data_IF_359662904287
#
_entry.id   IF_359662904287
#
_cell.length_a   1.000
_cell.length_b   1.000
_cell.length_c   1.000
_cell.angle_alpha   90.00
_cell.angle_beta   90.00
_cell.angle_gamma   90.00
#
_symmetry.space_group_name_H-M   'P 1'
#
loop_
_entity.id
_entity.type
_entity.pdbx_description
1 polymer ?
#
# COMPACT_ATOMS: atom_id res chain seq x y z
N UNK A 1 -15.73 20.86 -12.64
CA UNK A 1 -14.72 20.96 -11.97
C UNK A 1 -15.26 21.07 -10.33
N UNK A 2 -15.98 22.13 -9.96
CA UNK A 2 -16.47 22.17 -8.48
C UNK A 2 -17.20 20.40 -8.45
N UNK A 3 -17.94 19.75 -9.54
CA UNK A 3 -18.40 18.50 -8.89
C UNK A 3 -17.01 17.46 -8.98
N UNK A 4 -16.18 17.77 -9.88
CA UNK A 4 -15.29 16.83 -9.04
C UNK A 4 -14.45 17.04 -8.23
N UNK A 5 -14.71 17.96 -7.36
CA UNK A 5 -13.87 18.62 -6.16
C UNK A 5 -15.13 17.72 -5.37
N UNK A 6 -16.07 17.69 -5.40
CA UNK A 6 -17.24 17.33 -4.44
C UNK A 6 -17.07 15.54 -4.21
N UNK A 7 -16.58 15.02 -5.90
CA UNK A 7 -16.30 13.96 -5.42
C UNK A 7 -15.01 13.44 -5.07
N UNK A 8 -13.93 13.89 -4.91
CA UNK A 8 -12.80 13.61 -4.55
C UNK A 8 -12.73 13.82 -2.68
N UNK A 9 -13.72 14.76 -2.76
CA UNK A 9 -13.98 15.18 -1.00
C UNK A 9 -15.24 14.16 -0.22
N UNK A 10 -16.12 13.41 -0.97
CA UNK A 10 -16.55 12.51 -0.40
C UNK A 10 -16.56 11.03 -0.78
N UNK A 11 -14.75 11.09 -1.70
CA UNK A 11 -14.43 9.83 -2.53
C UNK A 11 -15.00 9.10 -3.31
N UNK A 12 -16.17 9.63 -4.01
CA UNK A 12 -16.94 8.88 -5.16
C UNK A 12 -16.15 8.46 -6.32
N UNK A 13 -15.94 7.50 -6.03
CA UNK A 13 -15.00 6.11 -6.89
C UNK A 13 -15.80 5.59 -8.13
N UNK A 14 -17.35 6.33 -7.95
CA UNK A 14 -18.01 6.33 -9.36
C UNK A 14 -18.04 7.47 -10.29
N UNK A 15 -17.93 8.56 -10.08
CA UNK A 15 -17.51 9.88 -10.76
C UNK A 15 -16.71 9.11 -12.06
N UNK A 16 -16.92 9.64 -13.07
CA UNK A 16 -16.25 9.78 -14.58
C UNK A 16 -15.15 10.77 -14.38
N UNK A 17 -14.34 10.52 -14.50
CA UNK A 17 -12.67 11.28 -15.07
C UNK A 17 -12.95 11.95 -16.38
N UNK A 18 -13.85 10.90 -17.31
CA UNK A 18 -13.89 11.65 -18.48
C UNK A 18 -14.64 13.14 -18.65
N UNK A 19 -15.00 13.37 -17.77
CA UNK A 19 -15.65 14.77 -17.65
C UNK A 19 -14.25 16.18 -17.26
N UNK A 20 -13.54 15.63 -17.02
CA UNK A 20 -12.29 16.22 -16.39
C UNK A 20 -11.33 16.47 -17.55
N UNK A 21 -11.01 15.37 -18.20
CA UNK A 21 -10.33 15.21 -19.90
C UNK A 21 -10.99 16.13 -20.77
N UNK A 22 -12.30 16.28 -20.78
CA UNK A 22 -12.98 17.47 -21.92
C UNK A 22 -12.87 18.70 -21.48
N UNK A 23 -12.80 18.68 -20.02
CA UNK A 23 -12.85 19.61 -19.15
C UNK A 23 -11.41 20.64 -19.66
N UNK A 24 -10.59 19.94 -19.22
CA UNK A 24 -9.23 20.59 -19.65
C UNK A 24 -9.10 20.98 -21.23
N UNK A 25 -8.98 19.95 -22.17
CA UNK A 25 -9.29 20.11 -23.37
C UNK A 25 -9.74 21.45 -24.21
N UNK A 26 -11.36 21.63 -23.40
CA UNK A 26 -12.15 22.91 -23.93
C UNK A 26 -11.29 24.39 -23.04
N UNK A 27 -10.80 23.93 -21.72
CA UNK A 27 -10.38 24.84 -21.52
C UNK A 27 -8.55 25.51 -21.99
N UNK A 28 -7.88 24.58 -22.55
CA UNK A 28 -6.75 24.65 -23.41
C UNK A 28 -6.85 25.23 -24.90
N UNK A 29 -7.91 24.76 -25.43
CA UNK A 29 -8.25 25.05 -26.79
C UNK A 29 -8.83 26.67 -26.88
N UNK A 30 -9.58 26.95 -25.49
CA UNK A 30 -9.76 28.56 -25.30
C UNK A 30 -8.62 29.16 -24.46
N UNK A 31 -7.49 29.11 -24.59
CA UNK A 31 -6.03 29.79 -24.11
C UNK A 31 -5.97 29.77 -22.31
N UNK A 32 -7.00 29.59 -21.50
CA UNK A 32 -7.32 29.05 -20.17
C UNK A 32 -6.19 28.36 -19.48
N UNK A 33 -5.00 28.52 -19.94
CA UNK A 33 -3.91 27.44 -19.09
C UNK A 33 -4.07 27.29 -17.74
N UNK A 34 -4.48 28.15 -17.02
CA UNK A 34 -4.78 27.75 -15.43
C UNK A 34 -5.58 27.01 -14.63
N UNK A 35 -6.59 27.57 -15.76
CA UNK A 35 -7.78 26.11 -15.49
C UNK A 35 -7.81 24.78 -15.81
N UNK A 36 -7.11 24.75 -17.38
CA UNK A 36 -6.24 23.42 -17.76
C UNK A 36 -5.87 22.73 -17.13
N UNK A 37 -4.67 23.40 -16.26
CA UNK A 37 -3.76 22.92 -15.23
C UNK A 37 -4.01 22.24 -13.86
N UNK A 38 -5.48 23.14 -13.41
CA UNK A 38 -6.73 23.13 -12.37
C UNK A 38 -7.49 21.82 -13.10
N UNK A 39 -7.95 21.17 -13.86
CA UNK A 39 -8.70 20.26 -14.23
C UNK A 39 -7.75 18.94 -14.43
N UNK A 40 -6.85 19.26 -14.78
CA UNK A 40 -5.50 18.18 -15.11
C UNK A 40 -4.62 17.69 -13.30
N UNK A 41 -4.84 18.62 -12.59
CA UNK A 41 -4.29 18.11 -11.02
C UNK A 41 -5.62 17.75 -10.35
N UNK A 42 -6.67 17.92 -11.11
CA UNK A 42 -7.91 17.06 -10.15
C UNK A 42 -7.93 15.57 -10.77
N UNK A 43 -7.67 15.26 -11.84
CA UNK A 43 -7.53 14.29 -12.71
C UNK A 43 -6.39 12.93 -12.17
N UNK A 44 -4.84 14.10 -11.91
CA UNK A 44 -4.13 13.48 -10.75
C UNK A 44 -4.47 12.33 -9.55
N UNK A 45 -5.30 13.68 -8.98
CA UNK A 45 -6.14 13.11 -7.42
C UNK A 45 -6.86 12.08 -7.52
N UNK A 46 -7.82 12.35 -8.34
CA UNK A 46 -8.88 11.12 -9.14
C UNK A 46 -7.88 9.80 -9.19
N UNK A 47 -7.03 9.76 -10.33
CA UNK A 47 -6.25 8.76 -10.55
C UNK A 47 -5.43 8.45 -9.01
N UNK A 48 -5.17 8.95 -8.10
CA UNK A 48 -4.29 8.92 -6.98
C UNK A 48 -5.55 7.94 -5.85
N UNK A 49 -6.30 8.50 -6.04
CA UNK A 49 -7.90 7.80 -5.28
C UNK A 49 -7.74 6.29 -6.19
N UNK A 50 -7.50 6.14 -7.30
CA UNK A 50 -7.96 5.11 -7.64
C UNK A 50 -6.94 3.78 -7.73
N UNK A 51 -5.73 4.29 -7.13
CA UNK A 51 -4.35 4.04 -6.56
C UNK A 51 -3.42 3.74 -8.37
N UNK A 52 -3.76 4.45 -9.59
CA UNK A 52 -2.88 4.62 -10.70
C UNK A 52 -2.05 5.43 -10.11
N UNK A 53 -1.06 4.75 -9.75
CA UNK A 53 0.13 5.88 -9.14
C UNK A 53 0.95 6.25 -10.09
N UNK A 54 1.32 5.58 -11.33
CA UNK A 54 1.91 5.42 -12.75
C UNK A 54 1.65 6.82 -13.18
N UNK A 55 0.42 6.66 -13.57
CA UNK A 55 -0.32 7.41 -14.46
C UNK A 55 -0.62 8.63 -13.62
N UNK A 56 -0.87 8.91 -12.19
CA UNK A 56 -0.68 10.10 -11.65
C UNK A 56 0.68 11.14 -11.86
N UNK A 57 2.17 10.24 -11.56
CA UNK A 57 3.40 10.70 -11.74
C UNK A 57 3.22 11.51 -13.55
N UNK A 58 3.14 10.89 -14.33
CA UNK A 58 2.62 10.76 -15.74
C UNK A 58 2.25 12.23 -15.64
N UNK A 59 1.08 12.48 -15.09
CA UNK A 59 0.35 13.46 -15.86
C UNK A 59 0.85 14.69 -14.98
N UNK A 60 1.11 14.56 -13.29
CA UNK A 60 1.15 15.64 -12.66
C UNK A 60 2.89 15.92 -13.05
N UNK A 61 3.44 15.38 -13.75
CA UNK A 61 5.16 16.05 -14.50
C UNK A 61 4.80 16.99 -15.44
N UNK A 62 3.75 16.96 -15.97
CA UNK A 62 3.51 17.95 -17.14
C UNK A 62 2.89 18.79 -17.18
N UNK A 63 2.32 19.19 -15.84
CA UNK A 63 1.82 20.59 -15.22
C UNK A 63 3.62 21.57 -15.12
N UNK A 64 2.96 22.54 -15.55
CA UNK A 64 3.74 23.53 -14.94
C UNK A 64 3.98 24.99 -13.98
N UNK A 65 4.20 24.48 -12.86
CA UNK A 65 3.49 25.24 -11.59
C UNK A 65 4.26 26.76 -11.40
N UNK A 66 4.91 27.10 -12.39
CA UNK A 66 5.62 28.66 -12.67
C UNK A 66 4.35 29.86 -12.64
N UNK A 67 3.11 28.77 -13.56
CA UNK A 67 2.02 29.55 -13.59
C UNK A 67 0.92 29.52 -12.74
N UNK A 68 0.97 28.99 -11.43
CA UNK A 68 0.25 28.25 -10.50
C UNK A 68 0.07 29.37 -9.34
N UNK A 69 -1.03 29.77 -8.91
CA UNK A 69 -1.44 31.00 -7.46
C UNK A 69 -0.09 29.63 -6.45
N UNK A 70 -0.14 30.56 -4.95
CA UNK A 70 0.87 29.92 -4.01
C UNK A 70 -0.05 28.98 -3.41
N UNK A 71 -1.37 29.42 -3.41
CA UNK A 71 -2.53 28.13 -3.21
C UNK A 71 -2.25 27.03 -3.94
N UNK A 72 -2.58 27.68 -5.40
CA UNK A 72 -2.27 25.77 -6.13
C UNK A 72 -0.88 24.97 -6.06
N UNK A 73 0.06 25.81 -5.52
CA UNK A 73 1.86 25.35 -5.67
C UNK A 73 1.56 24.26 -4.69
N UNK A 74 0.92 24.79 -3.44
CA UNK A 74 1.27 24.36 -2.42
C UNK A 74 -0.42 22.97 -2.54
N UNK A 75 -0.87 23.26 -2.67
CA UNK A 75 -1.96 21.92 -3.38
C UNK A 75 -0.96 20.59 -4.17
N UNK A 76 0.16 21.25 -4.99
CA UNK A 76 0.19 20.62 -6.09
C UNK A 76 1.68 19.80 -5.73
N UNK A 77 2.43 20.63 -4.89
CA UNK A 77 3.66 19.83 -3.90
C UNK A 77 2.41 19.47 -2.61
N UNK A 78 1.31 18.94 -2.62
CA UNK A 78 1.07 18.03 -1.49
C UNK A 78 0.61 17.07 -2.00
N UNK A 79 0.37 17.08 -3.19
CA UNK A 79 0.03 15.57 -4.26
C UNK A 79 1.14 14.96 -4.80
N UNK A 80 2.44 16.22 -5.08
CA UNK A 80 4.18 15.51 -5.19
C UNK A 80 4.37 14.54 -3.71
N UNK A 81 4.36 15.14 -2.93
CA UNK A 81 4.29 14.65 -1.75
C UNK A 81 3.80 13.21 -1.44
N UNK A 82 2.52 13.24 -2.01
CA UNK A 82 1.62 12.11 -1.65
C UNK A 82 2.01 11.27 -2.63
N UNK A 83 2.19 11.22 -3.73
CA UNK A 83 2.98 10.03 -4.95
C UNK A 83 4.32 9.62 -4.66
N UNK A 84 5.66 10.61 -3.71
CA UNK A 84 6.20 10.27 -2.96
C UNK A 84 6.39 9.18 -1.90
N UNK A 85 5.30 9.49 -1.42
CA UNK A 85 4.94 8.93 -0.14
C UNK A 85 5.04 7.05 -0.34
N UNK A 86 4.01 6.71 -1.58
CA UNK A 86 3.62 5.70 -1.73
C UNK A 86 4.71 5.26 -2.79
N UNK A 87 5.64 5.74 -3.16
CA UNK A 87 7.01 5.72 -3.80
C UNK A 87 7.57 4.97 -2.48
N UNK A 88 7.81 5.32 -1.75
CA UNK A 88 8.34 5.47 -0.74
C UNK A 88 9.79 6.08 -0.88
N UNK A 89 9.94 7.06 -1.48
CA UNK A 89 10.75 8.03 -1.54
C UNK A 89 10.61 9.11 -0.46
N UNK A 90 10.76 8.92 1.04
CA UNK A 90 10.94 9.81 1.72
C UNK A 90 11.67 11.02 2.01
N UNK A 91 12.72 11.18 1.56
CA UNK A 91 13.18 12.24 0.93
C UNK A 91 12.28 12.91 0.31
N UNK A 92 11.88 12.68 -0.82
CA UNK A 92 11.81 13.54 -1.84
C UNK A 92 10.23 14.04 -1.25
N UNK A 93 9.66 13.52 -0.79
CA UNK A 93 8.05 13.40 0.13
C UNK A 93 8.47 14.74 1.12
N UNK A 94 9.69 14.70 1.86
CA UNK A 94 9.89 15.84 3.19
C UNK A 94 10.45 16.82 2.27
N UNK A 95 10.95 16.85 1.00
CA UNK A 95 11.21 18.22 0.42
C UNK A 95 10.14 19.38 -0.27
N UNK A 96 9.04 18.05 -0.90
CA UNK A 96 8.00 18.41 -1.60
C UNK A 96 6.75 18.85 0.09
N UNK A 97 6.93 18.47 0.79
CA UNK A 97 5.97 19.37 1.93
C UNK A 97 6.68 20.54 2.53
N UNK A 98 7.80 20.52 2.61
CA UNK A 98 8.42 21.95 3.12
C UNK A 98 7.96 23.19 2.14
N UNK A 99 8.14 22.98 0.41
CA UNK A 99 7.82 23.49 -0.19
C UNK A 99 5.98 23.48 0.02
N UNK A 100 5.66 22.54 -0.01
CA UNK A 100 3.69 23.44 0.31
C UNK A 100 3.85 24.12 1.35
N UNK A 101 4.56 23.62 2.20
CA UNK A 101 4.17 24.77 3.84
C UNK A 101 4.56 26.00 3.53
N UNK A 102 5.39 26.43 2.92
CA UNK A 102 6.32 27.76 2.25
C UNK A 102 5.30 28.28 1.49
N UNK A 103 4.53 27.81 0.51
CA UNK A 103 3.76 28.50 -0.68
C UNK A 103 2.16 28.53 0.11
N UNK A 104 1.79 27.25 0.75
CA UNK A 104 0.75 27.67 2.03
C UNK A 104 0.60 29.00 3.04
N UNK A 105 2.20 29.10 3.46
CA UNK A 105 2.27 29.97 4.43
C UNK A 105 2.02 31.71 3.32
N UNK A 106 2.69 31.48 2.29
CA UNK A 106 2.33 32.85 1.22
C UNK A 106 0.93 33.18 1.30
N UNK A 107 0.13 31.88 1.23
CA UNK A 107 -1.38 32.26 0.46
C UNK A 107 -2.18 32.11 1.45
N UNK A 108 -1.75 32.34 3.21
CA UNK A 108 -2.46 32.44 4.15
C UNK A 108 -3.84 31.59 4.62
N UNK A 109 -3.57 30.41 3.83
CA UNK A 109 -4.76 29.34 4.00
C UNK A 109 -4.54 28.52 5.28
N UNK A 110 -5.14 28.84 6.11
CA UNK A 110 -5.15 27.69 7.64
C UNK A 110 -5.70 26.19 7.08
N UNK A 111 -6.43 26.20 6.53
CA UNK A 111 -6.72 24.45 6.21
C UNK A 111 -5.99 23.77 5.40
N UNK A 112 -5.01 24.74 4.53
CA UNK A 112 -3.86 24.18 3.43
C UNK A 112 -2.92 23.52 4.27
N UNK A 113 -2.44 24.61 5.45
CA UNK A 113 -1.39 24.54 6.41
C UNK A 113 -1.57 23.19 7.56
N UNK A 114 -2.99 23.49 7.48
CA UNK A 114 -3.54 21.89 8.31
C UNK A 114 -3.22 20.73 7.94
N UNK A 115 -3.68 20.48 6.59
CA UNK A 115 -3.57 19.06 5.55
C UNK A 115 -2.04 18.71 5.57
N UNK A 116 -0.89 20.18 5.28
CA UNK A 116 0.67 19.77 5.42
C UNK A 116 0.79 19.06 6.60
N UNK A 117 0.37 19.95 7.46
CA UNK A 117 0.94 19.43 9.39
C UNK A 117 0.63 17.80 9.39
N UNK A 118 -0.24 17.71 9.11
CA UNK A 118 -1.13 16.64 9.10
C UNK A 118 -0.36 14.86 7.96
N UNK A 119 -0.07 15.98 7.39
CA UNK A 119 1.26 14.83 6.16
C UNK A 119 2.48 14.91 7.01
N UNK A 120 3.00 15.77 7.52
CA UNK A 120 4.05 15.52 8.18
C UNK A 120 4.45 14.75 9.65
N UNK A 121 3.07 14.87 10.33
CA UNK A 121 2.65 14.04 10.86
C UNK A 121 2.93 12.69 10.94
N UNK A 122 1.64 11.89 9.64
CA UNK A 122 2.15 10.83 9.01
C UNK A 122 3.74 10.22 8.72
N UNK A 123 4.62 11.03 8.48
CA UNK A 123 6.29 10.74 8.19
C UNK A 123 6.97 10.93 10.01
N UNK A 124 6.14 10.94 10.87
CA UNK A 124 6.75 10.80 12.46
C UNK A 124 5.90 9.50 12.70
N UNK A 125 5.12 8.73 11.82
CA UNK A 125 4.17 7.42 12.61
C UNK A 125 5.03 6.06 12.40
N UNK A 126 4.94 5.38 13.17
CA UNK A 126 5.00 3.85 13.02
C UNK A 126 4.38 3.47 11.34
N UNK A 127 4.71 2.90 10.90
CA UNK A 127 4.75 2.34 9.44
C UNK A 127 4.87 1.30 9.59
N UNK A 128 5.64 0.43 10.21
CA UNK A 128 5.82 -1.07 10.07
C UNK A 128 6.60 -1.82 11.75
N UNK A 129 6.68 -2.72 12.07
CA UNK A 129 6.98 -3.57 12.86
C UNK A 129 8.15 -4.85 11.96
N UNK A 130 9.13 -4.20 12.60
CA UNK A 130 10.60 -4.97 12.34
C UNK A 130 10.84 -5.93 12.92
N UNK A 131 10.78 -7.20 13.05
CA UNK A 131 10.93 -8.71 13.08
C UNK A 131 12.61 -9.24 12.83
N UNK A 132 13.33 -9.48 13.54
CA UNK A 132 14.49 -10.13 13.34
C UNK A 132 15.00 -10.83 14.64
N UNK A 133 15.26 -12.22 14.38
CA UNK A 133 15.74 -12.62 15.34
C UNK A 133 15.37 -12.57 16.97
N UNK A 134 14.22 -12.54 16.92
CA UNK A 134 13.30 -12.47 18.19
C UNK A 134 13.27 -10.54 18.67
N UNK A 135 13.90 -10.01 18.00
CA UNK A 135 13.63 -8.57 18.27
C UNK A 135 12.60 -8.06 17.95
N UNK A 136 12.33 -7.13 18.13
CA UNK A 136 11.02 -6.25 17.69
C UNK A 136 11.22 -4.96 18.04
N UNK A 137 11.06 -4.44 16.12
CA UNK A 137 11.27 -3.05 16.62
C UNK A 137 10.50 -2.06 15.83
N UNK A 138 9.33 -0.64 16.29
CA UNK A 138 8.89 0.28 15.22
C UNK A 138 9.71 0.91 14.34
N UNK A 139 9.11 0.92 12.89
CA UNK A 139 9.96 1.70 11.92
C UNK A 139 9.32 3.09 11.28
N UNK A 140 9.61 3.94 11.18
CA UNK A 140 8.91 4.98 10.50
C UNK A 140 9.50 4.46 8.54
N UNK A 141 8.97 5.63 8.09
CA UNK A 141 8.81 5.33 6.71
C UNK A 141 10.18 5.41 6.58
N UNK A 142 11.28 6.43 7.23
CA UNK A 142 12.40 6.54 6.33
C UNK A 142 13.04 4.97 6.91
N UNK A 143 13.15 4.26 8.21
CA UNK A 143 13.69 3.25 7.99
C UNK A 143 13.13 2.09 6.86
N UNK A 144 11.75 2.14 6.80
CA UNK A 144 11.66 1.26 6.15
C UNK A 144 11.83 1.81 4.63
N UNK A 145 12.02 2.96 4.09
CA UNK A 145 13.05 2.65 2.62
C UNK A 145 14.18 2.51 3.28
N UNK A 146 14.88 2.51 3.80
CA UNK A 146 16.74 2.65 4.35
C UNK A 146 16.66 0.88 4.28
N UNK A 147 15.34 0.17 4.83
CA UNK A 147 15.84 -1.61 5.21
C UNK A 147 15.66 -1.64 3.25
N UNK A 148 14.61 -1.43 2.90
CA UNK A 148 14.19 -1.67 1.06
C UNK A 148 14.71 -1.64 0.47
N UNK A 149 15.82 -0.54 0.54
CA UNK A 149 17.25 0.11 -0.29
C UNK A 149 18.64 -1.15 -0.10
N UNK A 150 18.57 -1.44 1.05
CA UNK A 150 19.70 -2.65 1.95
C UNK A 150 19.46 -3.45 1.08
N UNK A 151 20.40 -4.34 1.01
CA UNK A 151 21.07 -5.98 0.86
C UNK A 151 19.85 -6.71 1.96
N UNK A 152 19.40 -6.47 1.98
CA UNK A 152 18.29 -7.72 3.35
C UNK A 152 17.14 -8.05 2.47
N UNK A 153 17.05 -9.87 2.51
CA UNK A 153 15.77 -10.16 2.19
C UNK A 153 14.70 -9.84 3.79
N UNK A 154 13.78 -9.16 2.65
CA UNK A 154 12.38 -8.95 3.23
C UNK A 154 11.22 -10.00 3.13
N UNK A 155 10.70 -10.09 3.89
CA UNK A 155 9.42 -11.09 4.12
C UNK A 155 8.62 -9.47 4.34
N UNK A 156 7.68 -9.37 3.72
CA UNK A 156 6.44 -8.36 3.74
C UNK A 156 5.19 -8.83 3.97
N UNK A 157 4.93 -8.73 5.68
CA UNK A 157 3.56 -9.07 6.05
C UNK A 157 2.94 -8.28 5.86
N UNK A 158 3.36 -7.51 5.28
CA UNK A 158 2.11 -5.91 4.99
C UNK A 158 1.48 -6.67 3.69
N UNK A 159 2.02 -6.92 2.62
CA UNK A 159 1.64 -7.13 1.05
C UNK A 159 1.55 -8.37 0.75
N UNK A 160 2.13 -9.54 1.91
CA UNK A 160 2.08 -10.92 1.31
C UNK A 160 3.39 -11.30 0.48
N UNK A 161 4.50 -10.33 0.40
CA UNK A 161 5.44 -10.75 -0.80
C UNK A 161 7.07 -11.27 0.02
N UNK A 162 7.82 -12.01 -0.76
CA UNK A 162 9.12 -11.78 -0.75
C UNK A 162 9.56 -10.74 -1.46
N UNK A 163 10.69 -10.19 -1.26
CA UNK A 163 11.40 -9.27 -1.84
C UNK A 163 13.17 -9.13 -1.43
N UNK A 164 14.01 -9.38 -2.19
CA UNK A 164 15.51 -8.38 -2.16
C UNK A 164 15.64 -7.42 -3.17
N UNK A 165 15.98 -6.47 -2.87
CA UNK A 165 16.29 -5.05 -3.75
C UNK A 165 15.02 -5.17 -4.92
N UNK A 166 15.14 -5.46 -6.30
CA UNK A 166 14.08 -5.14 -7.46
C UNK A 166 13.39 -6.31 -7.51
N UNK A 167 13.81 -7.53 -6.69
CA UNK A 167 12.98 -8.60 -7.02
C UNK A 167 12.22 -8.96 -6.08
N UNK A 168 10.95 -9.51 -6.76
CA UNK A 168 9.01 -9.41 -5.92
C UNK A 168 8.63 -10.63 -6.36
N UNK A 169 8.54 -11.47 -5.08
CA UNK A 169 7.51 -12.46 -5.47
C UNK A 169 6.15 -12.50 -4.76
N UNK A 170 5.30 -11.74 -5.47
CA UNK A 170 3.85 -12.12 -4.34
C UNK A 170 3.44 -13.46 -3.91
N UNK A 171 2.96 -13.58 -2.77
CA UNK A 171 2.42 -14.76 -1.90
C UNK A 171 0.87 -14.42 -1.42
N UNK A 172 0.58 -13.37 -2.25
CA UNK A 172 -0.96 -12.74 -1.62
C UNK A 172 -1.71 -13.96 -2.17
N UNK A 173 -2.06 -14.75 -3.01
CA UNK A 173 -2.92 -15.46 -3.66
C UNK A 173 -2.79 -16.94 -2.99
N UNK A 174 -1.33 -17.15 -1.84
CA UNK A 174 -1.06 -18.30 -1.30
C UNK A 174 -0.82 -17.93 -0.52
N UNK A 175 -1.94 -17.87 0.99
CA UNK A 175 -1.85 -17.38 2.49
C UNK A 175 -1.16 -18.62 2.79
N UNK A 176 -1.06 -20.14 2.89
CA UNK A 176 -0.62 -21.17 3.49
C UNK A 176 0.67 -20.67 3.18
N UNK A 177 1.52 -20.82 1.78
CA UNK A 177 2.74 -20.63 1.64
C UNK A 177 3.35 -18.85 2.34
N UNK A 178 2.53 -18.31 2.26
CA UNK A 178 3.46 -16.96 3.16
C UNK A 178 3.15 -17.39 4.44
N UNK A 179 2.04 -18.21 5.48
CA UNK A 179 2.47 -18.15 6.76
C UNK A 179 3.74 -19.03 6.97
N UNK A 180 3.57 -20.18 5.53
CA UNK A 180 5.48 -20.98 6.37
C UNK A 180 6.37 -19.93 6.10
N UNK A 181 6.37 -19.47 4.87
CA UNK A 181 7.63 -18.38 4.77
C UNK A 181 7.78 -17.20 6.34
N UNK A 182 6.59 -17.16 6.39
CA UNK A 182 6.49 -15.89 7.47
C UNK A 182 7.46 -16.69 9.10
N UNK A 183 6.93 -18.11 9.17
CA UNK A 183 7.26 -18.88 10.15
C UNK A 183 8.99 -18.73 10.28
N UNK A 184 9.32 -19.31 8.89
CA UNK A 184 10.92 -19.85 9.25
C UNK A 184 11.45 -18.34 9.16
N UNK A 185 11.26 -17.20 8.04
CA UNK A 185 11.90 -15.90 8.59
C UNK A 185 11.98 -15.32 9.85
N UNK A 186 10.52 -15.34 11.09
CA UNK A 186 10.22 -15.01 12.36
C UNK A 186 11.77 -15.75 12.87
N UNK A 187 11.36 -17.01 13.05
CA UNK A 187 12.74 -18.22 13.68
C UNK A 187 14.25 -17.75 13.31
N UNK A 188 14.42 -17.12 11.76
CA UNK A 188 15.67 -17.77 11.32
C UNK A 188 17.19 -16.24 12.36
N UNK A 189 17.85 -17.32 12.18
CA UNK A 189 18.37 -18.15 11.98
C UNK A 189 18.10 -20.06 12.10
N UNK A 190 17.28 -19.89 12.81
CA UNK A 190 17.14 -21.12 13.82
C UNK A 190 15.93 -22.27 13.04
N UNK A 191 15.63 -23.15 12.94
CA UNK A 191 14.91 -23.82 12.25
C UNK A 191 13.48 -24.14 13.26
N UNK A 192 12.59 -24.47 12.02
CA UNK A 192 10.84 -24.47 12.73
C UNK A 192 10.27 -25.75 13.00
N UNK A 193 9.94 -25.99 13.89
CA UNK A 193 9.57 -27.61 13.97
C UNK A 193 8.60 -27.95 13.08
N UNK A 194 8.31 -29.34 12.50
CA UNK A 194 7.53 -29.86 11.57
C UNK A 194 5.75 -29.79 12.24
N UNK A 195 5.75 -29.91 13.61
CA UNK A 195 4.30 -29.67 14.31
C UNK A 195 3.99 -27.99 14.16
N UNK A 196 5.01 -26.93 14.62
CA UNK A 196 4.78 -25.84 14.50
C UNK A 196 4.35 -25.23 13.12
N UNK A 197 4.86 -25.76 12.43
CA UNK A 197 4.81 -25.27 10.82
C UNK A 197 3.48 -25.62 10.40
N UNK A 198 2.78 -26.79 10.79
CA UNK A 198 1.72 -27.59 10.89
C UNK A 198 0.51 -26.68 11.58
N UNK A 199 0.92 -26.49 12.60
CA UNK A 199 0.05 -25.14 13.16
C UNK A 199 -0.52 -23.61 12.49
N UNK A 200 0.60 -23.58 12.34
CA UNK A 200 0.86 -22.06 11.94
C UNK A 200 0.08 -21.93 10.04
N UNK A 201 0.46 -23.25 9.13
CA UNK A 201 -0.13 -23.35 7.93
C UNK A 201 -1.73 -24.08 8.26
N UNK A 202 -1.81 -24.44 8.98
CA UNK A 202 -3.35 -25.25 8.37
C UNK A 202 -4.40 -24.44 9.43
N UNK A 203 -3.80 -23.85 10.91
CA UNK A 203 -4.34 -23.64 11.33
C UNK A 203 -5.52 -24.36 13.39
N UNK A 204 -4.47 -25.57 12.66
CA UNK A 204 -5.57 -26.83 13.55
C UNK A 204 -4.38 -26.86 15.10
N UNK A 205 -5.49 -27.38 15.94
CA UNK A 205 -4.50 -27.37 17.25
C UNK A 205 -3.92 -29.15 17.38
N UNK A 206 -4.18 -30.06 16.92
CA UNK A 206 -3.82 -31.26 16.35
C UNK A 206 -3.27 -31.67 15.50
N UNK A 207 -1.78 -32.30 15.06
CA UNK A 207 -1.37 -32.74 14.53
C UNK A 207 -1.49 -34.04 14.22
N UNK A 208 -1.48 -34.33 12.64
CA UNK A 208 -1.82 -35.86 12.43
C UNK A 208 -0.57 -36.26 11.37
N UNK A 209 -0.60 -37.52 10.71
CA UNK A 209 0.51 -37.66 9.51
C UNK A 209 -0.09 -37.54 8.52
N UNK A 210 -1.37 -36.91 8.05
CA UNK A 210 -1.94 -36.32 6.84
C UNK A 210 -1.41 -34.92 6.71
N UNK A 211 -1.69 -33.82 7.75
CA UNK A 211 -1.61 -32.45 7.96
C UNK A 211 0.14 -32.24 7.52
N UNK A 212 1.27 -33.69 8.05
CA UNK A 212 2.63 -33.58 8.01
C UNK A 212 2.66 -33.95 6.49
N UNK A 213 2.03 -34.94 5.96
CA UNK A 213 2.33 -35.19 4.29
C UNK A 213 1.66 -33.81 3.57
N UNK A 214 0.94 -33.39 4.01
CA UNK A 214 0.19 -31.91 3.27
C UNK A 214 1.59 -30.87 3.85
N UNK A 215 2.03 -30.83 4.35
CA UNK A 215 3.59 -29.73 4.91
C UNK A 215 4.47 -30.00 3.73
N UNK A 216 4.64 -31.56 3.56
CA UNK A 216 5.97 -31.72 2.41
C UNK A 216 5.07 -31.26 1.34
N UNK A 217 4.43 -31.38 1.03
CA UNK A 217 3.83 -30.79 -0.78
C UNK A 217 4.03 -29.46 -0.69
N UNK A 218 3.72 -28.27 0.47
CA UNK A 218 3.42 -27.26 0.19
C UNK A 218 4.94 -26.44 0.75
N UNK A 219 5.74 -27.53 1.29
CA UNK A 219 6.84 -26.78 1.33
C UNK A 219 7.81 -27.01 0.22
N UNK A 220 7.68 -27.95 -0.75
CA UNK A 220 7.81 -27.95 -1.81
C UNK A 220 6.91 -27.00 -3.24
N UNK A 221 6.26 -26.48 -2.65
CA UNK A 221 5.43 -25.51 -3.60
C UNK A 221 6.14 -24.27 -2.60
N UNK A 222 6.48 -24.11 -2.05
CA UNK A 222 7.03 -22.91 -1.04
C UNK A 222 9.00 -22.71 -1.82
N UNK A 223 9.63 -24.16 -1.89
CA UNK A 223 10.99 -23.77 -2.56
C UNK A 223 10.95 -23.58 -3.82
N UNK A 224 10.00 -24.09 -4.39
CA UNK A 224 9.49 -23.55 -6.15
C UNK A 224 9.33 -21.81 -6.27
N UNK A 225 8.57 -21.49 -5.14
CA UNK A 225 8.58 -20.20 -4.99
C UNK A 225 9.53 -18.96 -4.87
N UNK A 226 10.42 -19.77 -3.85
CA UNK A 226 11.41 -18.96 -3.08
C UNK A 226 13.13 -19.09 -3.84
N UNK A 227 12.75 -20.08 -4.77
CA UNK A 227 14.16 -20.40 -5.80
C UNK A 227 15.12 -19.30 -5.97
N UNK A 228 14.89 -18.41 -6.10
CA UNK A 228 15.76 -17.36 -6.12
C UNK A 228 16.11 -16.31 -5.18
N UNK A 229 15.68 -16.21 -4.21
CA UNK A 229 15.73 -15.60 -2.42
C UNK A 229 16.36 -16.85 -1.48
N UNK A 230 16.24 -17.88 -1.27
CA UNK A 230 16.45 -18.88 -0.64
C UNK A 230 16.42 -20.13 -0.56
N UNK A 231 17.21 -20.78 -0.41
CA UNK A 231 17.17 -22.71 0.22
C UNK A 231 15.88 -22.53 1.42
N UNK A 232 15.17 -23.96 1.40
CA UNK A 232 14.17 -23.67 2.60
C UNK A 232 14.76 -25.78 2.86
N UNK A 233 16.12 -25.93 3.41
CA UNK A 233 16.46 -27.11 3.46
C UNK A 233 15.60 -27.88 4.87
N UNK A 234 15.60 -29.25 4.64
CA UNK A 234 15.08 -30.11 5.79
C UNK A 234 16.36 -30.13 7.34
N UNK A 235 15.89 -30.13 8.05
CA UNK A 235 16.55 -30.51 9.77
C UNK A 235 15.97 -31.96 10.12
N UNK A 236 16.64 -32.32 11.24
CA UNK A 236 15.77 -33.19 11.69
C UNK A 236 15.00 -32.87 13.25
N UNK A 237 14.36 -31.38 13.19
CA UNK A 237 13.47 -30.91 13.86
C UNK A 237 12.58 -30.14 13.05
N UNK A 238 12.68 -30.16 11.76
CA UNK A 238 11.74 -29.78 10.83
C UNK A 238 12.61 -28.94 9.81
N UNK A 239 12.43 -27.65 9.75
CA UNK A 239 13.19 -27.33 8.15
C UNK A 239 13.54 -25.28 8.68
N UNK A 240 14.34 -25.01 7.99
CA UNK A 240 15.41 -23.89 8.62
C UNK A 240 15.10 -23.28 6.88
N UNK A 241 15.30 -21.70 6.86
CA UNK A 241 15.59 -20.97 5.75
C UNK A 241 16.82 -20.66 5.42
N UNK A 242 17.29 -20.57 4.35
CA UNK A 242 19.13 -20.15 3.97
C UNK A 242 18.76 -19.13 3.23
N UNK A 243 18.90 -17.37 3.37
CA UNK A 243 19.04 -16.84 1.75
C UNK A 243 19.72 -17.07 1.04
N UNK A 244 20.41 -16.83 0.17
CA UNK A 244 21.20 -16.97 -1.28
C UNK A 244 21.51 -15.83 -1.50
N UNK A 245 20.42 -14.88 -1.60
CA UNK A 245 20.72 -13.17 -2.23
C UNK A 245 21.79 -12.13 -0.98
N UNK A 246 21.68 -12.89 0.57
CA UNK A 246 21.76 -11.87 1.57
C UNK A 246 22.23 -12.51 2.67
N UNK A 247 22.81 -11.80 3.50
CA UNK A 247 23.17 -12.42 4.82
C UNK A 247 22.09 -11.95 5.79
N UNK A 248 21.39 -10.86 5.57
CA UNK A 248 19.72 -10.58 6.44
C UNK A 248 18.93 -10.46 6.18
N UNK A 249 18.33 -11.35 7.10
CA UNK A 249 16.72 -11.61 6.50
C UNK A 249 15.97 -11.15 8.10
N UNK A 250 15.21 -10.41 7.41
CA UNK A 250 13.75 -9.87 8.62
C UNK A 250 12.59 -9.74 7.83
N UNK A 251 11.42 -10.00 8.94
CA UNK A 251 10.11 -9.58 8.48
C UNK A 251 9.68 -8.53 8.92
N UNK A 252 9.15 -7.60 7.83
CA UNK A 252 8.20 -6.70 7.87
C UNK A 252 6.43 -6.73 8.22
N UNK A 253 6.58 -6.30 9.15
CA UNK A 253 4.99 -6.51 9.72
C UNK A 253 4.54 -5.33 10.01
N UNK A 254 2.93 -5.18 10.17
CA UNK A 254 1.91 -4.26 10.26
C UNK A 254 2.54 -3.45 12.01
N UNK A 255 2.57 -2.22 11.67
CA UNK A 255 3.33 -1.64 13.30
C UNK A 255 2.05 -2.39 14.18
N UNK A 256 0.87 -1.97 13.99
CA UNK A 256 -0.45 -2.80 14.91
C UNK A 256 -0.92 -3.83 14.13
N UNK A 257 -1.27 -5.09 14.64
CA UNK A 257 -1.97 -6.61 14.09
C UNK A 257 -3.34 -5.81 14.10
N UNK A 258 -3.32 -5.83 12.41
CA UNK A 258 -4.92 -6.26 11.71
C UNK A 258 -5.45 -6.65 11.53
N UNK A 259 -7.09 -6.66 12.54
CA UNK A 259 -7.73 -8.09 12.36
C UNK A 259 -7.87 -8.42 11.22
N UNK A 260 -7.76 -7.78 9.46
CA UNK A 260 -8.14 -8.40 8.41
C UNK A 260 -7.23 -8.07 7.29
N UNK A 261 -6.17 -8.54 8.48
CA UNK A 261 -4.32 -8.05 7.43
C UNK A 261 -4.43 -8.69 5.88
N UNK A 262 -5.26 -10.18 6.00
CA UNK A 262 -5.39 -10.89 4.88
C UNK A 262 -5.68 -10.45 3.69
N UNK A 263 -7.09 -9.98 3.68
CA UNK A 263 -8.10 -8.86 3.26
C UNK A 263 -6.95 -7.61 2.31
N UNK A 264 -6.15 -6.49 3.47
CA UNK A 264 -6.34 -5.39 3.30
C UNK A 264 -4.32 -5.83 2.44
N UNK A 265 -3.63 -7.21 2.61
CA UNK A 265 -2.62 -7.45 1.51
C UNK A 265 -3.11 -7.80 0.40
N UNK A 266 -4.33 -8.25 0.07
CA UNK A 266 -4.51 -8.81 -1.73
C UNK A 266 -4.91 -7.43 -2.25
N UNK A 267 -5.58 -6.49 -1.31
CA UNK A 267 -5.78 -5.40 -1.86
C UNK A 267 -4.90 -4.41 -2.04
N UNK A 268 -3.76 -5.08 -1.58
CA UNK A 268 -2.38 -3.57 -1.51
C UNK A 268 -1.95 -3.79 -2.94
N UNK A 269 -2.15 -4.43 -3.68
CA UNK A 269 -1.95 -4.69 -5.18
C UNK A 269 -2.23 -3.50 -6.36
N UNK A 270 -3.60 -2.49 -5.57
CA UNK A 270 -4.18 -1.27 -5.99
C UNK A 270 -5.47 -1.84 -7.17
N UNK A 271 -5.46 -3.10 -7.59
CA UNK A 271 -6.36 -3.80 -8.39
C UNK A 271 -7.68 -3.50 -7.14
N UNK A 272 -8.98 -3.41 -8.18
CA UNK A 272 -10.58 -3.49 -7.86
C UNK A 272 -10.92 -4.85 -7.67
N UNK A 273 -10.96 -5.50 -6.64
CA UNK A 273 -11.31 -6.85 -6.07
C UNK A 273 -12.94 -6.81 -5.88
N UNK A 274 -13.20 -8.18 -6.29
CA UNK A 274 -15.05 -8.31 -6.09
C UNK A 274 -14.68 -9.18 -4.58
N UNK A 275 -15.73 -9.27 -3.75
CA UNK A 275 -15.87 -10.06 -2.36
C UNK A 275 -15.41 -11.66 -2.50
N UNK A 276 -16.20 -11.80 -3.99
CA UNK A 276 -16.30 -13.25 -4.30
C UNK A 276 -14.72 -13.55 -4.81
N UNK A 277 -14.01 -13.14 -5.89
CA UNK A 277 -12.92 -12.78 -6.18
C UNK A 277 -11.42 -13.13 -4.54
N UNK A 278 -11.78 -12.22 -3.73
CA UNK A 278 -11.25 -12.59 -2.47
C UNK A 278 -11.25 -13.58 -1.92
N UNK A 279 -12.78 -14.06 -1.66
CA UNK A 279 -13.03 -15.25 -0.74
C UNK A 279 -12.25 -16.27 -1.57
N UNK A 280 -12.48 -16.54 -2.56
CA UNK A 280 -11.96 -17.49 -3.72
C UNK A 280 -10.42 -17.37 -3.25
N UNK A 281 -9.06 -16.49 -3.57
CA UNK A 281 -8.25 -16.08 -3.33
C UNK A 281 -7.56 -16.74 -1.78
N UNK A 282 -8.43 -16.24 -0.72
CA UNK A 282 -8.44 -16.43 0.56
C UNK A 282 -8.62 -17.97 1.37
N UNK A 283 -9.28 -18.43 0.24
CA UNK A 283 -9.90 -20.30 0.90
C UNK A 283 -10.96 -19.87 2.09
N UNK A 284 -11.94 -18.79 2.23
CA UNK A 284 -12.62 -18.72 2.91
C UNK A 284 -14.07 -18.03 2.14
N UNK A 285 -15.38 -18.45 3.18
CA UNK A 285 -16.31 -17.84 3.02
C UNK A 285 -16.66 -15.88 2.32
N UNK A 286 -17.67 -16.07 0.76
CA UNK A 286 -17.88 -14.63 0.43
C UNK A 286 -18.71 -13.91 2.15
N UNK A 287 -19.05 -14.24 2.48
CA UNK A 287 -19.88 -13.73 3.34
C UNK A 287 -18.64 -13.19 4.75
N UNK A 288 -17.78 -14.47 5.19
CA UNK A 288 -16.35 -13.67 5.88
C UNK A 288 -15.61 -12.29 5.14
N UNK A 289 -15.75 -13.02 4.30
CA UNK A 289 -14.92 -11.60 3.35
C UNK A 289 -15.63 -10.68 3.40
N UNK A 290 -16.54 -10.02 3.20
CA UNK A 290 -18.11 -9.34 3.09
C UNK A 290 -18.01 -8.62 4.64
N UNK A 291 -18.07 -9.26 5.63
CA UNK A 291 -17.79 -8.75 7.20
C UNK A 291 -16.29 -8.00 7.54
N UNK A 292 -15.37 -8.78 6.78
CA UNK A 292 -14.11 -7.90 6.53
C UNK A 292 -14.06 -6.64 5.97
N UNK A 293 -14.52 -6.81 4.62
CA UNK A 293 -14.59 -5.56 3.78
C UNK A 293 -15.40 -4.67 4.63
N UNK A 294 -16.84 -4.98 5.32
CA UNK A 294 -17.62 -3.71 6.10
C UNK A 294 -16.77 -3.52 7.55
N UNK A 295 -15.93 -3.92 7.63
CA UNK A 295 -15.29 -3.64 9.01
C UNK A 295 -14.23 -2.85 8.97
N UNK A 296 -13.57 -2.65 7.47
CA UNK A 296 -12.32 -2.52 6.82
C UNK A 296 -12.69 -0.58 6.48
N UNK A 297 -13.95 -0.84 5.75
CA UNK A 297 -14.74 0.35 5.31
C UNK A 297 -15.38 1.28 6.47
N UNK A 298 -15.66 0.68 6.92
CA UNK A 298 -15.93 1.98 8.51
C UNK A 298 -14.59 2.54 9.09
N UNK A 299 -13.30 1.72 9.40
CA UNK A 299 -12.30 2.14 9.25
C UNK A 299 -11.62 2.98 8.20
N UNK A 300 -12.05 3.11 7.08
CA UNK A 300 -11.64 4.02 6.26
C UNK A 300 -10.97 3.63 5.71
N UNK A 301 -10.50 2.53 5.65
CA UNK A 301 -8.94 1.20 4.96
C UNK A 301 -9.29 0.86 3.88
N UNK A 302 -10.33 0.81 3.25
CA UNK A 302 -11.08 0.38 1.88
C UNK A 302 -12.39 0.95 1.75
N UNK A 303 -12.54 0.51 0.58
CA UNK A 303 -13.65 1.73 -0.47
C UNK A 303 -13.95 0.81 -0.96
N UNK A 304 -15.50 1.13 -1.79
CA UNK A 304 -16.36 -0.13 -2.62
C UNK A 304 -17.08 1.32 -3.52
N UNK A 305 -17.00 0.91 -4.98
CA UNK A 305 -17.57 1.07 -6.23
C UNK A 305 -18.61 0.19 -6.88
N UNK A 306 -19.49 0.92 -7.16
CA UNK A 306 -20.46 -0.08 -8.12
C UNK A 306 -21.30 -0.39 -7.35
N UNK A 307 -22.32 -1.09 -7.72
CA UNK A 307 -23.58 -1.85 -7.23
C UNK A 307 -23.91 -3.52 -7.40
N UNK A 308 -24.40 -3.87 -6.86
CA UNK A 308 -24.77 -5.57 -6.61
C UNK A 308 -23.79 -6.00 -6.81
N UNK A 309 -23.62 -6.94 -8.12
CA UNK A 309 -22.41 -7.91 -8.41
C UNK A 309 -21.42 -6.78 -9.06
N UNK A 310 -21.33 -6.02 -9.78
CA UNK A 310 -20.58 -4.70 -10.01
C UNK A 310 -19.68 -4.36 -8.89
N UNK A 311 -19.83 -4.33 -7.78
CA UNK A 311 -19.79 -3.77 -6.37
C UNK A 311 -18.09 -4.06 -6.56
N UNK A 312 -17.15 -3.54 -6.09
CA UNK A 312 -15.67 -3.22 -6.25
C UNK A 312 -15.10 -2.77 -4.92
N UNK A 313 -13.82 -3.47 -4.73
CA UNK A 313 -13.55 -3.19 -3.15
C UNK A 313 -11.63 -2.42 -3.83
N UNK A 314 -11.43 -1.81 -3.50
CA UNK A 314 -9.98 -0.89 -3.30
C UNK A 314 -9.22 -0.81 -1.51
N UNK A 315 -8.16 -0.48 -2.01
CA UNK A 315 -7.09 0.22 -0.58
C UNK A 315 -6.10 0.80 -1.53
N UNK A 316 -5.77 1.49 -0.70
CA UNK A 316 -4.62 2.24 -1.21
C UNK A 316 -3.16 1.69 -1.34
N UNK A 317 -2.26 1.76 -1.82
CA UNK A 317 -1.11 1.25 -2.09
C UNK A 317 -0.06 0.96 -0.99
N UNK A 318 -0.59 2.06 0.31
CA UNK A 318 0.48 1.80 1.55
C UNK A 318 -0.51 1.85 2.83
N UNK A 319 -0.62 0.52 3.22
CA UNK A 319 -1.47 0.33 4.58
C UNK A 319 -1.08 1.26 5.75
N UNK A 320 -1.95 1.88 5.94
CA UNK A 320 -1.70 2.38 7.26
C UNK A 320 -1.33 4.59 7.01
N UNK A 321 -1.03 4.65 5.67
CA UNK A 321 -1.22 5.78 5.12
C UNK A 321 -2.77 6.75 5.30
N UNK A 322 -3.01 7.22 5.70
CA UNK A 322 -4.64 8.18 5.93
C UNK A 322 -4.16 9.00 3.91
N UNK A 323 -5.29 8.40 3.88
CA UNK A 323 -5.71 9.11 2.25
C UNK A 323 -5.57 10.70 2.70
N UNK A 324 -5.25 11.36 3.58
CA UNK A 324 -5.48 12.93 4.25
C UNK A 324 -4.87 13.25 3.09
N UNK A 325 -3.60 13.05 1.65
CA UNK A 325 -3.20 13.56 0.85
C UNK A 325 -4.30 13.54 -0.18
N UNK A 326 -5.30 13.02 -0.01
CA UNK A 326 -6.32 13.08 -1.48
C UNK A 326 -7.59 14.15 -0.84
N UNK A 327 -7.67 14.50 -0.11
CA UNK A 327 -8.40 15.77 0.37
C UNK A 327 -8.35 16.89 -0.69
N UNK A 328 -9.76 17.37 -1.16
CA UNK A 328 -9.58 18.37 -2.06
C UNK A 328 -9.05 20.04 -1.08
N UNK A 329 -8.00 20.34 -2.28
CA UNK A 329 -7.41 21.74 -2.00
C UNK A 329 -8.52 22.55 -1.83
N UNK A 330 -7.83 23.72 -1.33
CA UNK A 330 -8.92 24.84 -1.49
C UNK A 330 -9.23 25.44 -3.09
N UNK A 331 -9.70 25.59 -3.34
CA UNK A 331 -10.20 26.16 -4.83
C UNK A 331 -9.05 27.65 -5.29
N UNK A 332 -8.51 27.17 -6.62
CA UNK A 332 -7.65 28.38 -6.93
C UNK A 332 -8.37 29.80 -6.87
N UNK A 333 -8.15 30.53 -5.95
CA UNK A 333 -8.48 32.06 -6.53
C UNK A 333 -9.65 32.27 -6.14
N UNK A 334 -9.74 32.56 -4.74
CA UNK A 334 -11.14 33.37 -4.37
C UNK A 334 -10.27 35.07 -3.81
#
# INVERSE_FOLDING_TARGET
>A
MAEAEIALAVRDLDWSARRLENAHKILEAHGDLINAAYARHLQVRLLLLFGHLNEAEALISQLNPALFSPAFKAAHELVIAGIAIRRLQIKSAREALIRAQQEAQRAKIRPLLAEIDKAFQLLGTPAARLLSSGEEKLLLLDDVEAVLASDTLVIDACRYLVRHQTEVTSLASRPILFSLVRALGEAWPEDVSRDQLVKVAFRQKSVDESLRARLRVEMGRLRTALKTFAEIKATQRGYVLIPHCSEKLVVLDQPIQEKHAAVLAILADGEAWSSSALAMVLGTSQRTVQRSLESLDDSGKVQSFGRGQARRWVTFPLPGVTTILLLPGPLPGT
#
